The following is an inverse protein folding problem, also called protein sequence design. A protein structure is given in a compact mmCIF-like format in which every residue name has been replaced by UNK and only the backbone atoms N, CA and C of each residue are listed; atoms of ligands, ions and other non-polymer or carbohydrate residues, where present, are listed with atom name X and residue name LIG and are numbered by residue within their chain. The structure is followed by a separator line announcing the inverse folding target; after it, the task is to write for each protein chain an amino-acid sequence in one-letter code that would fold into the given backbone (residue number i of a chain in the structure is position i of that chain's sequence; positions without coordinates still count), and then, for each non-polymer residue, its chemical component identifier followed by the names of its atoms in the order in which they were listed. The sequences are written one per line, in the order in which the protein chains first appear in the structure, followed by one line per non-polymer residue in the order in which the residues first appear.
data_IF_418112100535
#
_entry.id   IF_418112100535
#
_cell.length_a   1.000
_cell.length_b   1.000
_cell.length_c   1.000
_cell.angle_alpha   90.00
_cell.angle_beta   90.00
_cell.angle_gamma   90.00
#
_symmetry.space_group_name_H-M   'P 1'
#
loop_
_entity.id
_entity.type
_entity.pdbx_description
1 polymer ?
#
# COMPACT_ATOMS: atom_id res chain seq x y z
N UNK A 1 1.55 44.09 9.73
CA UNK A 1 0.93 42.95 10.83
C UNK A 1 1.80 42.13 10.84
N UNK A 2 1.03 41.24 8.49
CA UNK A 2 2.00 39.89 8.30
C UNK A 2 3.56 39.79 8.23
N UNK A 3 4.62 40.66 8.43
CA UNK A 3 5.62 40.33 8.69
C UNK A 3 6.20 39.68 10.11
N UNK A 4 5.32 40.14 11.09
CA UNK A 4 4.99 39.30 12.25
C UNK A 4 4.95 38.02 12.37
N UNK A 5 3.98 38.07 11.75
CA UNK A 5 2.94 36.79 11.70
C UNK A 5 4.05 35.69 10.83
N UNK A 6 4.65 36.05 9.97
CA UNK A 6 5.48 34.82 8.99
C UNK A 6 6.61 34.77 9.94
N UNK A 7 6.74 35.48 10.86
CA UNK A 7 8.43 35.06 11.56
C UNK A 7 7.72 34.42 12.50
N UNK A 8 6.63 34.45 13.53
CA UNK A 8 6.08 33.75 14.60
C UNK A 8 6.07 32.14 14.11
N UNK A 9 5.09 32.15 12.70
CA UNK A 9 5.06 30.83 11.56
C UNK A 9 6.54 30.14 11.89
N UNK A 10 7.49 30.92 11.22
CA UNK A 10 8.63 30.40 11.38
C UNK A 10 9.20 29.43 12.24
N UNK A 11 9.51 30.70 13.22
CA UNK A 11 10.04 30.56 14.99
C UNK A 11 8.99 28.67 15.54
N UNK A 12 7.84 28.66 15.02
CA UNK A 12 6.75 27.63 15.51
C UNK A 12 7.18 26.18 14.64
N UNK A 13 7.38 26.18 13.33
CA UNK A 13 7.68 25.43 12.24
C UNK A 13 9.33 24.58 12.43
N UNK A 14 10.24 25.90 12.98
CA UNK A 14 11.75 25.26 13.37
C UNK A 14 11.29 24.40 14.60
N UNK A 15 10.72 24.92 15.54
CA UNK A 15 10.26 24.30 16.61
C UNK A 15 9.74 22.98 16.46
N UNK A 16 8.67 23.03 15.63
CA UNK A 16 8.40 21.13 15.40
C UNK A 16 9.00 20.91 14.71
N UNK A 17 10.09 20.93 13.58
CA UNK A 17 10.95 20.07 12.60
C UNK A 17 11.76 19.87 13.86
N UNK A 18 11.85 20.56 14.80
CA UNK A 18 13.45 19.88 15.45
C UNK A 18 12.22 18.85 16.73
N UNK A 19 11.18 18.86 17.27
CA UNK A 19 10.51 17.94 17.96
C UNK A 19 10.38 16.81 17.25
N UNK A 20 9.84 17.02 16.00
CA UNK A 20 9.74 15.64 15.19
C UNK A 20 11.18 15.19 14.58
N UNK A 21 12.18 15.69 14.70
CA UNK A 21 13.60 15.10 14.08
C UNK A 21 13.87 14.11 15.66
N UNK A 22 13.70 14.65 17.04
CA UNK A 22 13.69 14.29 17.98
C UNK A 22 13.29 12.68 18.22
N UNK A 23 11.65 12.88 17.86
CA UNK A 23 10.90 11.92 18.19
C UNK A 23 11.06 10.51 16.92
N UNK A 24 11.61 11.32 15.76
CA UNK A 24 11.95 9.89 14.72
C UNK A 24 13.44 9.57 15.15
N UNK A 25 14.64 9.89 15.86
CA UNK A 25 15.93 9.51 16.58
C UNK A 25 15.04 8.88 17.83
N UNK A 26 14.13 8.72 18.36
CA UNK A 26 14.10 8.17 19.11
C UNK A 26 13.41 6.66 18.68
N UNK A 27 12.58 7.16 17.89
CA UNK A 27 11.85 5.65 17.25
C UNK A 27 13.17 4.60 16.36
N UNK A 28 13.53 5.29 15.64
CA UNK A 28 15.07 4.60 15.44
C UNK A 28 15.70 3.64 16.22
N UNK A 29 15.71 4.61 16.87
CA UNK A 29 16.94 3.39 18.34
C UNK A 29 16.13 3.03 19.33
N UNK A 30 14.59 2.78 19.24
CA UNK A 30 13.43 1.83 19.71
C UNK A 30 13.52 0.72 18.36
N UNK A 31 13.21 0.96 17.36
CA UNK A 31 13.58 -0.24 16.32
C UNK A 31 14.55 -0.60 16.38
N UNK A 32 15.80 -0.15 16.58
CA UNK A 32 17.38 -0.81 16.39
C UNK A 32 17.11 -1.67 18.03
N UNK A 33 17.23 -1.33 18.99
CA UNK A 33 16.70 -2.19 20.77
C UNK A 33 15.68 -3.55 20.03
N UNK A 34 14.74 -3.21 19.18
CA UNK A 34 13.93 -4.24 19.06
C UNK A 34 14.31 -5.17 17.97
N UNK A 35 15.22 -4.81 17.39
CA UNK A 35 16.07 -5.37 16.29
C UNK A 35 17.33 -6.52 16.64
N UNK A 36 18.19 -6.19 17.95
CA UNK A 36 18.93 -6.82 18.67
C UNK A 36 18.47 -7.87 19.32
N UNK A 37 17.13 -7.73 19.78
CA UNK A 37 16.96 -9.30 20.37
C UNK A 37 17.13 -10.76 19.81
N UNK A 38 17.63 -11.12 20.59
CA UNK A 38 18.61 -12.33 20.55
C UNK A 38 17.63 -13.33 19.22
N UNK A 39 16.16 -13.20 19.55
CA UNK A 39 15.12 -14.12 19.05
C UNK A 39 14.68 -13.16 18.69
N UNK A 40 14.36 -12.92 17.27
CA UNK A 40 12.59 -12.09 16.50
C UNK A 40 11.79 -13.61 16.78
N UNK A 41 11.21 -13.18 17.64
CA UNK A 41 10.11 -13.80 18.30
C UNK A 41 9.07 -13.19 16.94
N UNK A 42 7.85 -13.99 16.54
CA UNK A 42 6.67 -13.56 15.18
C UNK A 42 6.47 -12.28 15.99
N UNK A 43 5.79 -11.93 17.69
CA UNK A 43 5.48 -10.86 17.97
C UNK A 43 6.41 -9.39 17.93
N UNK A 44 7.98 -9.74 17.49
CA UNK A 44 8.64 -8.96 17.84
C UNK A 44 8.87 -8.54 15.94
N UNK A 45 8.79 -9.32 15.13
CA UNK A 45 8.66 -8.80 13.75
C UNK A 45 7.24 -7.91 13.42
N UNK A 46 6.42 -7.86 14.07
CA UNK A 46 4.92 -7.02 13.47
C UNK A 46 5.01 -6.21 14.65
N UNK A 47 5.64 -5.91 15.88
CA UNK A 47 6.01 -4.88 16.15
C UNK A 47 7.24 -4.00 15.47
N UNK A 48 8.12 -4.83 15.09
CA UNK A 48 9.02 -4.03 13.51
C UNK A 48 8.74 -3.50 12.90
N UNK A 49 7.43 -3.96 11.84
CA UNK A 49 6.70 -3.73 11.05
C UNK A 49 5.91 -2.76 11.18
N UNK A 50 5.24 -2.73 12.53
CA UNK A 50 4.26 -1.25 13.10
C UNK A 50 5.00 0.14 12.72
N UNK A 51 6.29 -0.34 13.67
CA UNK A 51 7.18 0.70 13.80
C UNK A 51 7.97 1.75 12.65
N UNK A 52 7.65 0.76 12.32
CA UNK A 52 8.56 0.97 10.64
C UNK A 52 7.12 2.21 9.90
N UNK A 53 5.98 1.69 9.44
CA UNK A 53 4.98 2.21 9.34
C UNK A 53 5.00 3.48 9.83
N UNK A 54 4.73 3.54 11.27
CA UNK A 54 5.00 4.90 12.01
C UNK A 54 5.98 5.69 11.79
N UNK A 55 7.42 5.15 11.38
CA UNK A 55 8.76 5.85 11.23
C UNK A 55 8.28 6.93 9.62
N UNK A 56 7.54 5.46 8.71
CA UNK A 56 7.77 6.75 7.63
C UNK A 56 6.41 7.50 7.70
N UNK A 57 5.44 7.32 8.14
CA UNK A 57 4.09 8.45 8.20
C UNK A 57 4.98 9.44 8.51
N UNK A 58 5.64 9.61 9.87
CA UNK A 58 6.55 10.77 10.44
C UNK A 58 7.71 10.96 9.46
N UNK A 59 8.51 10.33 8.73
CA UNK A 59 9.42 10.75 7.88
C UNK A 59 8.62 11.56 6.98
N UNK A 60 7.78 11.35 6.32
CA UNK A 60 6.67 11.99 5.00
C UNK A 60 6.19 13.25 5.91
N UNK A 61 5.67 13.22 7.14
CA UNK A 61 5.37 14.57 8.16
C UNK A 61 7.04 15.56 7.71
N UNK A 62 7.59 14.81 8.62
CA UNK A 62 8.64 15.79 8.29
C UNK A 62 9.45 16.56 7.49
N UNK A 63 9.34 15.46 6.43
CA UNK A 63 10.02 16.57 4.87
C UNK A 63 9.27 17.14 4.52
N UNK A 64 7.47 17.11 4.38
CA UNK A 64 6.21 17.99 4.32
C UNK A 64 6.85 19.33 5.34
N UNK A 65 6.91 19.06 6.41
CA UNK A 65 6.83 20.50 7.38
C UNK A 65 8.18 20.92 6.85
N UNK A 66 9.55 20.46 6.39
CA UNK A 66 10.54 20.91 5.64
C UNK A 66 10.35 21.95 4.40
N UNK A 67 9.66 21.12 3.62
CA UNK A 67 9.07 21.85 2.33
C UNK A 67 8.23 23.25 2.55
N UNK A 68 7.30 22.52 3.55
CA UNK A 68 6.69 23.80 4.30
C UNK A 68 7.11 25.53 5.03
N UNK A 69 8.44 25.06 5.48
CA UNK A 69 9.15 25.97 5.72
C UNK A 69 10.51 27.14 5.05
N UNK A 70 10.30 25.70 3.81
CA UNK A 70 11.50 26.60 2.54
C UNK A 70 9.96 27.74 2.13
N UNK A 71 9.23 26.77 1.88
CA UNK A 71 7.97 27.85 0.88
C UNK A 71 7.62 29.17 1.92
N UNK A 72 7.64 28.93 3.54
CA UNK A 72 7.42 29.95 4.07
C UNK A 72 8.40 31.08 3.96
N UNK A 73 9.44 30.70 3.91
CA UNK A 73 11.11 31.32 3.92
C UNK A 73 11.14 32.36 2.25
N UNK A 74 11.08 31.66 1.42
CA UNK A 74 10.74 32.35 -0.18
C UNK A 74 9.50 33.09 -0.08
N UNK A 75 8.30 33.11 0.35
CA UNK A 75 7.05 34.11 0.57
C UNK A 75 7.39 35.01 1.44
N UNK A 76 8.26 34.97 2.94
CA UNK A 76 8.63 36.19 3.58
C UNK A 76 9.99 36.65 2.88
N UNK A 77 11.27 36.25 2.03
CA UNK A 77 11.92 37.12 1.03
C UNK A 77 10.66 37.99 0.17
N UNK A 78 10.02 37.06 -0.31
CA UNK A 78 9.39 38.10 -1.60
C UNK A 78 8.50 39.46 -0.83
N UNK A 79 7.95 38.87 0.32
CA UNK A 79 7.49 39.82 1.49
C UNK A 79 7.89 40.91 1.48
N UNK A 80 9.40 41.16 2.12
CA UNK A 80 9.75 41.81 2.78
C UNK A 80 10.62 42.50 1.16
N UNK A 81 11.19 42.19 0.39
CA UNK A 81 11.56 42.71 -1.23
C UNK A 81 10.14 43.73 -1.64
N UNK A 82 9.23 42.74 -1.78
CA UNK A 82 7.90 44.17 -2.33
C UNK A 82 7.44 45.42 -1.15
N UNK A 83 7.96 45.18 0.19
CA UNK A 83 7.98 46.07 0.95
C UNK A 83 9.24 47.16 1.05
N UNK A 84 10.04 46.47 0.92
CA UNK A 84 11.46 47.58 0.52
C UNK A 84 11.16 48.56 -0.86
N UNK A 85 10.79 47.89 -2.02
CA UNK A 85 10.18 48.43 -3.15
C UNK A 85 9.40 49.47 -3.03
N UNK A 86 8.16 49.43 -1.73
CA UNK A 86 7.04 50.18 -1.95
C UNK A 86 5.87 50.00 -2.78
N UNK A 87 6.08 48.87 -3.48
CA UNK A 87 5.25 48.08 -4.27
C UNK A 87 4.35 46.95 -3.98
N UNK A 88 3.91 47.42 -2.59
CA UNK A 88 2.92 46.12 -2.03
C UNK A 88 1.46 45.91 -3.05
N UNK A 89 0.71 46.91 -3.52
CA UNK A 89 -0.32 46.26 -4.73
C UNK A 89 0.02 46.36 -6.23
N UNK A 90 1.34 46.66 -6.76
CA UNK A 90 1.10 46.42 -8.18
C UNK A 90 1.77 45.10 -8.79
N UNK A 91 2.93 44.80 -7.64
CA UNK A 91 3.58 44.04 -8.64
C UNK A 91 3.10 42.22 -7.79
N UNK A 92 2.31 42.16 -7.06
CA UNK A 92 1.90 40.70 -5.82
C UNK A 92 1.55 39.69 -6.94
N UNK A 93 1.12 40.37 -7.93
CA UNK A 93 0.54 39.48 -8.60
C UNK A 93 1.51 38.14 -9.12
N UNK A 94 3.01 38.62 -9.40
CA UNK A 94 3.77 37.85 -10.00
C UNK A 94 4.04 36.89 -8.80
N UNK A 95 4.20 37.02 -7.36
CA UNK A 95 4.34 36.26 -6.21
C UNK A 95 3.35 35.11 -6.14
N UNK A 96 2.34 35.52 -6.93
CA UNK A 96 1.26 33.77 -6.95
C UNK A 96 1.76 32.37 -6.98
N UNK A 97 2.62 32.08 -7.52
CA UNK A 97 2.96 30.80 -7.56
C UNK A 97 3.32 30.44 -6.17
N UNK A 98 4.34 31.15 -5.46
CA UNK A 98 4.79 30.76 -4.05
C UNK A 98 3.68 30.67 -3.14
N UNK A 99 2.58 31.65 -3.12
CA UNK A 99 1.56 31.77 -2.63
C UNK A 99 0.57 30.35 -2.88
N UNK A 100 0.64 29.97 -4.13
CA UNK A 100 0.03 28.79 -4.15
C UNK A 100 0.39 27.34 -3.93
N UNK A 101 1.78 27.36 -3.35
CA UNK A 101 2.65 26.78 -3.12
C UNK A 101 2.17 26.38 -1.73
N UNK A 102 2.21 27.75 -0.79
CA UNK A 102 1.89 27.59 0.25
C UNK A 102 0.24 26.70 0.47
N UNK A 103 -0.55 26.90 0.27
CA UNK A 103 -1.55 26.68 0.16
C UNK A 103 -2.11 25.20 -0.56
N UNK A 104 -1.15 24.49 -0.61
CA UNK A 104 -0.92 23.20 -1.03
C UNK A 104 -0.65 22.20 0.62
N UNK A 105 -0.28 22.97 1.95
CA UNK A 105 0.21 22.34 2.63
C UNK A 105 -0.82 22.44 3.34
N UNK A 106 -2.10 23.69 3.27
CA UNK A 106 -3.16 23.50 3.90
C UNK A 106 -4.31 22.39 4.39
N UNK A 107 -4.31 21.07 3.35
CA UNK A 107 -4.53 20.02 3.29
C UNK A 107 -3.96 19.58 4.47
N UNK A 108 -2.99 19.80 4.96
CA UNK A 108 -2.18 18.85 5.78
C UNK A 108 -2.68 19.41 7.18
N UNK A 109 -3.81 18.05 7.78
CA UNK A 109 -3.99 18.99 9.75
C UNK A 109 -3.32 19.83 10.51
N UNK A 110 -2.01 19.26 10.60
CA UNK A 110 -1.52 20.09 11.44
C UNK A 110 -0.39 21.35 10.90
N UNK A 111 -0.54 21.67 9.43
CA UNK A 111 -0.39 23.41 9.48
C UNK A 111 -1.27 23.83 8.51
N UNK A 112 -2.21 23.33 8.46
CA UNK A 112 -3.58 23.84 8.28
C UNK A 112 -3.76 25.20 9.46
N UNK A 113 -3.76 25.05 10.65
CA UNK A 113 -4.05 26.20 11.22
C UNK A 113 -3.20 27.57 10.74
N UNK A 114 -1.72 27.08 10.69
CA UNK A 114 -0.81 28.62 10.81
C UNK A 114 -0.86 28.59 8.69
N UNK A 115 -1.04 28.15 7.75
CA UNK A 115 -1.41 28.48 6.60
C UNK A 115 -2.67 29.36 6.66
N UNK A 116 -3.69 28.96 6.97
CA UNK A 116 -5.05 29.94 7.39
C UNK A 116 -4.63 31.05 7.76
N UNK A 117 -3.89 31.12 8.78
CA UNK A 117 -3.75 32.35 10.12
C UNK A 117 -2.64 33.59 8.69
N UNK A 118 -2.12 32.80 7.91
CA UNK A 118 -0.93 33.47 6.90
C UNK A 118 -2.10 33.89 6.21
N UNK A 119 -2.92 32.85 4.92
CA UNK A 119 -3.58 33.71 4.34
C UNK A 119 -4.60 34.77 4.17
N UNK A 120 -5.63 34.51 5.80
CA UNK A 120 -6.14 35.41 5.86
C UNK A 120 -5.12 37.18 6.26
N UNK A 121 -3.96 36.85 6.85
CA UNK A 121 -3.12 38.02 7.02
C UNK A 121 -3.01 38.51 5.01
N UNK A 122 -2.94 37.79 4.34
CA UNK A 122 -2.13 37.90 3.38
C UNK A 122 -3.97 38.53 2.38
N UNK A 123 -4.57 38.00 2.23
CA UNK A 123 -5.95 38.05 2.30
C UNK A 123 -6.35 39.88 2.32
N UNK A 124 -6.43 40.39 3.65
CA UNK A 124 -6.38 41.78 4.09
C UNK A 124 -5.50 43.08 3.87
N UNK A 125 -4.04 42.01 3.06
CA UNK A 125 -3.36 43.33 2.54
C UNK A 125 -3.60 43.18 1.36
N UNK A 126 -4.69 42.62 0.97
CA UNK A 126 -5.03 42.71 -0.60
C UNK A 126 -3.67 41.72 -1.41
N UNK A 127 -3.19 40.95 -1.09
CA UNK A 127 -1.68 40.20 -1.71
C UNK A 127 -2.50 38.86 -2.49
N UNK A 128 -3.43 37.90 -1.18
CA UNK A 128 -4.32 37.98 -1.79
C UNK A 128 -5.91 37.80 -1.92
N UNK A 129 -6.20 37.60 -3.30
CA UNK A 129 -7.79 37.76 -4.26
C UNK A 129 -8.64 36.86 -3.33
N UNK A 130 -8.45 35.83 -3.09
CA UNK A 130 -9.38 34.74 -2.64
C UNK A 130 -8.90 34.16 -1.10
N UNK A 131 -9.92 33.99 -0.13
CA UNK A 131 -9.45 33.06 0.78
C UNK A 131 -9.87 31.35 0.53
N UNK A 132 -9.35 30.60 1.29
CA UNK A 132 -9.46 29.30 0.66
C UNK A 132 -10.86 28.84 1.31
N UNK A 133 -12.18 28.35 0.66
CA UNK A 133 -13.03 27.38 1.30
C UNK A 133 -13.20 26.34 0.76
N UNK A 134 -12.30 26.04 0.49
CA UNK A 134 -12.17 24.44 0.43
C UNK A 134 -10.54 23.87 0.38
N UNK A 135 -10.76 23.61 2.00
CA UNK A 135 -9.82 22.60 2.32
C UNK A 135 -10.50 21.43 2.35
N UNK A 136 -10.59 20.37 1.55
CA UNK A 136 -11.03 19.23 1.70
C UNK A 136 -10.22 18.72 2.11
N UNK A 137 -10.67 17.94 3.57
CA UNK A 137 -9.61 16.73 3.89
C UNK A 137 -9.59 15.45 3.25
N UNK A 138 -8.75 15.70 2.17
CA UNK A 138 -8.18 14.28 1.80
C UNK A 138 -7.51 13.51 2.58
N UNK A 139 -7.97 13.04 3.75
CA UNK A 139 -7.02 12.04 4.11
C UNK A 139 -6.79 10.47 3.21
N UNK A 140 -5.60 10.86 2.56
CA UNK A 140 -4.58 10.00 1.48
C UNK A 140 -4.74 8.39 2.29
N UNK A 141 -5.51 8.10 2.51
CA UNK A 141 -4.98 6.51 3.46
C UNK A 141 -4.95 5.56 2.08
N UNK A 142 -4.38 6.09 1.24
CA UNK A 142 -4.40 5.07 -0.60
C UNK A 142 -2.72 5.25 -0.55
N UNK A 143 -2.04 4.74 -0.45
CA UNK A 143 -0.87 4.41 -0.85
C UNK A 143 -0.52 3.42 0.13
N UNK A 144 -0.69 1.96 -0.41
CA UNK A 144 -0.74 0.74 0.33
C UNK A 144 0.25 -0.06 -0.35
N UNK A 145 0.58 -0.16 -1.79
CA UNK A 145 1.79 -1.46 -1.95
C UNK A 145 3.45 -0.10 -2.14
N UNK A 146 3.58 1.51 -2.72
CA UNK A 146 4.78 1.73 -2.90
C UNK A 146 5.38 2.08 -1.00
N UNK A 147 4.31 2.01 0.02
CA UNK A 147 4.86 2.24 1.26
C UNK A 147 5.05 0.97 1.49
N UNK A 148 4.52 -0.39 0.90
CA UNK A 148 5.10 -1.83 1.68
C UNK A 148 6.63 -1.72 1.61
N UNK A 149 7.08 -1.46 0.03
CA UNK A 149 8.25 -1.30 -0.29
C UNK A 149 9.53 -0.59 0.68
N UNK A 150 8.77 0.92 0.90
CA UNK A 150 9.76 1.68 1.48
C UNK A 150 9.94 0.81 3.23
N UNK A 151 8.84 0.82 3.35
CA UNK A 151 8.80 -0.11 4.93
C UNK A 151 10.04 -1.25 4.81
N UNK A 152 9.85 -2.18 3.94
CA UNK A 152 10.80 -3.37 3.32
C UNK A 152 11.72 -2.86 3.61
N UNK A 153 12.21 -1.73 3.24
CA UNK A 153 14.07 -0.84 2.79
C UNK A 153 14.51 -0.61 4.29
N UNK A 154 13.52 0.15 4.69
CA UNK A 154 13.69 0.64 6.43
C UNK A 154 14.04 -0.55 6.86
N UNK A 155 13.42 -1.86 7.00
CA UNK A 155 13.30 -2.96 8.05
C UNK A 155 14.79 -3.46 7.57
N UNK A 156 15.17 -3.82 6.37
CA UNK A 156 16.64 -4.08 6.04
C UNK A 156 17.81 -3.13 6.47
N UNK A 157 16.99 -1.91 6.45
CA UNK A 157 18.48 -0.79 7.36
C UNK A 157 18.68 -1.05 8.64
N UNK A 158 17.65 -1.11 9.52
CA UNK A 158 17.57 -0.76 10.72
C UNK A 158 17.33 -2.55 11.06
N UNK A 159 17.50 -3.50 10.57
CA UNK A 159 17.48 -4.94 11.12
C UNK A 159 17.58 -5.86 10.21
N UNK A 160 19.03 -6.06 10.01
CA UNK A 160 19.63 -7.02 8.63
C UNK A 160 19.05 -8.43 9.32
N UNK A 161 19.11 -8.97 10.32
CA UNK A 161 18.64 -10.07 11.06
C UNK A 161 16.78 -10.55 10.60
N UNK A 162 16.12 -8.94 10.11
CA UNK A 162 14.89 -9.34 9.60
C UNK A 162 15.00 -9.70 7.80
N UNK A 163 15.94 -10.11 7.29
CA UNK A 163 15.92 -10.83 6.18
C UNK A 163 15.71 -11.79 6.01
N UNK A 164 17.11 -12.33 7.09
CA UNK A 164 17.44 -14.00 6.94
C UNK A 164 16.33 -14.46 7.36
N UNK A 165 15.13 -13.62 8.12
CA UNK A 165 13.52 -14.66 7.96
C UNK A 165 12.84 -14.96 6.94
N UNK A 166 12.98 -13.14 6.08
CA UNK A 166 11.51 -13.33 5.03
C UNK A 166 12.04 -13.60 3.51
N UNK A 167 13.14 -14.23 3.54
CA UNK A 167 14.20 -14.42 2.50
C UNK A 167 13.70 -16.50 2.23
N UNK A 168 12.90 -16.61 3.73
CA UNK A 168 12.55 -17.87 3.70
C UNK A 168 11.07 -18.19 3.64
N UNK A 169 10.73 -17.13 4.04
CA UNK A 169 9.18 -16.94 3.57
C UNK A 169 8.10 -16.21 2.71
N UNK A 170 9.18 -15.73 1.79
CA UNK A 170 9.24 -15.54 0.22
C UNK A 170 9.60 -16.51 -0.30
N UNK A 171 10.39 -17.39 0.01
CA UNK A 171 10.67 -18.90 -0.60
C UNK A 171 9.26 -19.73 -0.68
N UNK A 172 8.43 -19.59 0.70
CA UNK A 172 6.93 -20.05 1.10
C UNK A 172 5.92 -19.65 0.14
N UNK A 173 5.77 -18.58 0.03
CA UNK A 173 4.76 -17.88 -0.55
C UNK A 173 4.66 -17.93 -1.84
N UNK A 174 5.73 -18.18 -2.78
CA UNK A 174 6.37 -18.63 -3.68
C UNK A 174 6.31 -19.72 -4.14
N UNK A 175 6.35 -20.79 -3.17
CA UNK A 175 6.26 -22.09 -3.20
C UNK A 175 4.36 -22.36 -3.47
N UNK A 176 3.73 -21.85 -2.53
CA UNK A 176 2.10 -22.15 -2.27
C UNK A 176 1.62 -21.29 -3.11
N UNK A 177 2.08 -20.40 -4.08
CA UNK A 177 1.78 -20.36 -5.08
C UNK A 177 1.69 -20.57 -6.45
N UNK A 178 3.22 -20.94 -6.74
CA UNK A 178 3.45 -22.40 -7.88
C UNK A 178 2.61 -23.41 -7.25
N UNK A 179 2.43 -23.78 -6.16
CA UNK A 179 1.61 -25.22 -5.69
C UNK A 179 0.21 -25.47 -6.47
N UNK A 180 -0.25 -23.61 -5.70
CA UNK A 180 -2.02 -23.81 -6.50
C UNK A 180 -2.34 -23.14 -8.28
N UNK A 181 -1.18 -22.59 -8.59
CA UNK A 181 -1.17 -22.96 -10.02
C UNK A 181 -1.05 -24.14 -11.20
N UNK A 182 -0.46 -24.73 -10.33
CA UNK A 182 0.38 -26.36 -11.04
C UNK A 182 -1.26 -27.40 -10.59
N UNK A 183 -1.67 -27.06 -9.12
CA UNK A 183 -3.31 -28.26 -8.79
C UNK A 183 -4.34 -27.57 -9.92
N UNK A 184 -4.55 -25.83 -10.40
CA UNK A 184 -4.79 -25.32 -11.27
C UNK A 184 -4.78 -26.15 -12.34
N UNK A 185 -3.81 -25.99 -13.24
CA UNK A 185 -3.72 -26.57 -14.11
C UNK A 185 -3.53 -28.35 -14.64
N UNK A 186 -3.61 -28.85 -13.31
CA UNK A 186 -4.10 -30.64 -13.25
C UNK A 186 -5.67 -30.44 -13.19
N UNK A 187 -6.25 -29.65 -12.46
CA UNK A 187 -7.78 -30.10 -12.85
C UNK A 187 -8.25 -29.71 -14.26
N UNK A 188 -7.57 -28.62 -14.82
CA UNK A 188 -7.61 -28.25 -16.19
C UNK A 188 -7.87 -29.24 -17.26
N UNK A 189 -6.92 -30.11 -17.21
CA UNK A 189 -6.61 -31.06 -17.65
C UNK A 189 -7.28 -32.55 -17.69
N UNK A 190 -7.37 -32.42 -16.18
CA UNK A 190 -8.48 -33.34 -15.96
C UNK A 190 -10.37 -33.09 -16.43
N UNK A 191 -10.43 -32.02 -16.60
CA UNK A 191 -11.67 -31.48 -16.75
C UNK A 191 -11.88 -31.42 -18.49
N UNK A 192 -10.56 -30.69 -19.17
CA UNK A 192 -10.37 -31.56 -20.59
C UNK A 192 -10.44 -32.59 -20.96
N UNK A 193 -10.05 -33.66 -20.36
CA UNK A 193 -10.03 -35.60 -20.05
C UNK A 193 -11.42 -35.85 -20.46
N UNK A 194 -12.01 -34.88 -19.19
CA UNK A 194 -13.51 -35.60 -18.93
C UNK A 194 -14.48 -34.90 -20.27
N UNK A 195 -14.23 -33.54 -20.57
CA UNK A 195 -14.89 -33.17 -21.83
C UNK A 195 -14.45 -34.04 -23.14
N UNK A 196 -13.57 -34.56 -23.35
CA UNK A 196 -13.51 -35.66 -24.56
C UNK A 196 -14.22 -37.10 -23.92
N UNK A 197 -14.20 -37.12 -23.24
CA UNK A 197 -14.89 -38.09 -22.31
C UNK A 197 -16.44 -38.31 -22.86
N UNK A 198 -17.00 -37.02 -22.60
CA UNK A 198 -18.33 -36.49 -22.56
C UNK A 198 -18.78 -36.55 -24.37
N UNK A 199 -17.61 -36.13 -25.01
CA UNK A 199 -18.17 -35.77 -26.71
C UNK A 199 -18.25 -37.75 -27.45
N UNK A 200 -17.38 -38.48 -26.59
CA UNK A 200 -17.36 -39.96 -27.30
C UNK A 200 -18.72 -40.50 -26.79
N UNK A 201 -19.15 -39.99 -25.28
CA UNK A 201 -20.13 -40.25 -24.93
C UNK A 201 -21.93 -39.76 -26.09
N UNK A 202 -21.82 -39.04 -26.12
CA UNK A 202 -22.92 -38.28 -26.94
C UNK A 202 -23.33 -38.85 -28.43
N UNK A 203 -22.37 -39.70 -28.97
CA UNK A 203 -22.13 -39.79 -30.39
C UNK A 203 -22.86 -41.93 -30.65
N UNK A 204 -22.99 -41.68 -29.31
CA UNK A 204 -23.59 -43.53 -29.59
C UNK A 204 -25.27 -43.43 -28.71
N UNK A 205 -25.91 -42.37 -28.72
CA UNK A 205 -27.32 -42.85 -28.30
C UNK A 205 -28.14 -42.12 -29.35
N UNK A 206 -27.88 -42.66 -30.75
CA UNK A 206 -29.24 -42.80 -31.67
C UNK A 206 -28.95 -44.10 -32.57
N UNK A 207 -30.24 -44.98 -32.62
CA UNK A 207 -30.50 -45.93 -33.09
C UNK A 207 -30.70 -47.82 -32.20
N UNK A 208 -31.73 -47.39 -31.44
CA UNK A 208 -32.35 -49.17 -31.37
C UNK A 208 -31.82 -50.51 -31.50
N UNK A 209 -32.40 -50.91 -30.18
CA UNK A 209 -33.01 -52.72 -30.07
C UNK A 209 -33.02 -52.68 -28.51
N UNK A 210 -34.06 -52.85 -27.81
CA UNK A 210 -33.65 -54.06 -26.70
C UNK A 210 -33.82 -55.18 -26.62
N UNK A 211 -32.36 -56.04 -27.76
CA UNK A 211 -32.61 -57.51 -27.45
C UNK A 211 -31.40 -58.21 -27.17
N UNK A 212 -30.25 -57.55 -26.32
CA UNK A 212 -29.39 -57.73 -26.40
C UNK A 212 -28.83 -57.90 -24.49
N UNK A 213 -29.80 -58.12 -23.61
CA UNK A 213 -29.38 -58.48 -22.35
C UNK A 213 -30.10 -59.86 -21.91
N UNK A 214 -30.51 -60.89 -22.71
CA UNK A 214 -30.72 -61.93 -22.48
C UNK A 214 -29.37 -63.09 -22.92
N UNK A 215 -28.78 -62.97 -23.73
CA UNK A 215 -27.28 -63.54 -24.68
C UNK A 215 -26.52 -63.72 -23.18
N UNK A 216 -26.16 -63.02 -22.17
CA UNK A 216 -25.04 -62.97 -21.04
C UNK A 216 -25.66 -64.04 -20.23
N UNK A 217 -26.92 -63.48 -19.79
CA UNK A 217 -27.38 -64.98 -18.98
C UNK A 217 -27.68 -66.37 -19.33
N UNK A 218 -27.65 -66.69 -20.38
CA UNK A 218 -27.95 -68.12 -20.92
C UNK A 218 -26.13 -68.47 -21.04
N UNK A 219 -25.45 -67.56 -21.34
CA UNK A 219 -23.82 -68.07 -21.42
C UNK A 219 -23.34 -68.51 -20.59
N UNK A 220 -23.67 -67.77 -19.17
CA UNK A 220 -23.54 -68.22 -17.82
C UNK A 220 -24.30 -69.49 -17.47
N UNK A 221 -25.30 -69.27 -17.34
CA UNK A 221 -26.03 -70.86 -17.45
C UNK A 221 -25.41 -72.20 -18.10
N UNK A 222 -25.00 -71.87 -19.38
CA UNK A 222 -24.91 -72.86 -19.78
C UNK A 222 -23.00 -73.17 -19.78
N UNK A 223 -21.92 -72.30 -18.63
CA UNK A 223 -21.10 -72.50 -18.38
C UNK A 223 -20.81 -73.88 -17.36
N UNK A 224 -21.87 -73.02 -16.27
CA UNK A 224 -22.46 -73.33 -14.78
C UNK A 224 -22.70 -75.15 -14.93
N UNK A 225 -23.10 -75.18 -16.14
CA UNK A 225 -23.92 -76.74 -16.76
C UNK A 225 -22.63 -77.56 -17.06
N UNK A 226 -21.92 -77.10 -17.86
CA UNK A 226 -20.63 -77.69 -18.58
C UNK A 226 -19.76 -77.75 -17.42
N UNK A 227 -19.21 -76.94 -16.32
CA UNK A 227 -18.74 -77.06 -15.04
C UNK A 227 -18.91 -78.50 -14.58
N UNK A 228 -20.29 -78.29 -14.44
CA UNK A 228 -21.31 -79.95 -13.08
C UNK A 228 -21.05 -81.08 -14.12
N UNK A 229 -20.91 -81.19 -15.17
CA UNK A 229 -21.08 -82.37 -16.06
C UNK A 229 -19.67 -82.59 -15.87
N UNK A 230 -18.30 -81.83 -15.98
CA UNK A 230 -17.23 -82.45 -16.07
C UNK A 230 -16.90 -83.06 -14.88
N UNK A 231 -17.53 -82.97 -13.50
CA UNK A 231 -17.13 -83.11 -12.03
C UNK A 231 -17.81 -84.75 -11.77
N UNK A 232 -18.95 -85.26 -12.72
CA UNK A 232 -19.02 -86.21 -12.37
C UNK A 232 -18.92 -87.55 -13.53
N UNK A 233 -17.90 -87.26 -14.46
CA UNK A 233 -17.29 -88.68 -14.70
C UNK A 233 -16.11 -89.30 -14.36
#
# INVERSE_FOLDING_TARGET
MMKRQMRKSLRTTDRDIQQQKRTLQTLKQQMTRVAKGKNLEKSAMTKLKIMAKEYLKMNKRLNNTELFKTTLESVSLKFDQQISMGVLNKNMKQSTGVMNDLQKFGNLSYLRNSVIELEKGMFQMGVKEEMLDDIMLTEDDLEDEEEEEEINKILSEIAPAYTSTEESAKDETVDENKQKLDDMKRMQKQVESSQHKIEISEKKDEVVAEEDMDNEVDNMIKEMRDKLKALQT
#
